data_IF_984952496156
#
_entry.id   IF_984952496156
#
_cell.length_a   1.000
_cell.length_b   1.000
_cell.length_c   1.000
_cell.angle_alpha   90.00
_cell.angle_beta   90.00
_cell.angle_gamma   90.00
#
_symmetry.space_group_name_H-M   'P 1'
#
loop_
_entity.id
_entity.type
_entity.pdbx_description
1 polymer ?
#
# COMPACT_ATOMS: atom_id res chain seq x y z
N UNK A 1 7.53 22.65 19.24
CA UNK A 1 6.70 21.68 18.01
C UNK A 1 6.34 20.47 18.91
N UNK A 2 4.83 20.89 18.79
CA UNK A 2 3.94 19.41 19.20
C UNK A 2 4.25 18.44 18.85
N UNK A 3 3.83 16.82 18.82
CA UNK A 3 4.15 15.54 18.28
C UNK A 3 2.85 15.57 17.26
N UNK A 4 3.46 15.62 15.90
CA UNK A 4 2.72 14.81 14.41
C UNK A 4 2.53 13.52 14.63
N UNK A 5 1.26 13.04 14.68
CA UNK A 5 0.54 11.96 14.62
C UNK A 5 0.03 11.42 13.06
N UNK A 6 0.33 9.90 12.89
CA UNK A 6 -0.01 9.70 11.72
C UNK A 6 -1.62 9.93 11.25
N UNK A 7 -2.45 10.44 12.32
CA UNK A 7 -3.62 11.26 12.06
C UNK A 7 -3.94 12.51 11.45
N UNK A 8 -2.57 13.26 12.11
CA UNK A 8 -2.59 14.42 11.42
C UNK A 8 -1.97 15.01 10.17
N UNK A 9 -1.92 13.81 9.40
CA UNK A 9 -0.60 14.09 8.23
C UNK A 9 -2.25 13.72 7.05
N UNK A 10 -1.88 14.41 5.75
CA UNK A 10 -2.81 13.86 5.17
C UNK A 10 -2.50 12.41 4.61
N UNK A 11 -3.46 11.45 4.32
CA UNK A 11 -3.03 10.05 3.96
C UNK A 11 -2.33 9.55 2.56
N UNK A 12 -2.15 10.36 1.50
CA UNK A 12 -1.96 10.05 0.24
C UNK A 12 -0.66 10.30 0.60
N UNK A 13 -0.25 11.74 1.29
CA UNK A 13 1.23 12.03 1.09
C UNK A 13 2.05 10.94 2.04
N UNK A 14 1.23 10.44 3.06
CA UNK A 14 1.85 9.82 4.07
C UNK A 14 2.74 8.40 3.35
N UNK A 15 1.36 7.80 2.85
CA UNK A 15 1.84 6.42 1.56
C UNK A 15 2.84 6.61 0.69
N UNK A 16 2.55 7.98 -0.12
CA UNK A 16 4.12 8.58 -1.00
C UNK A 16 5.25 7.91 0.04
N UNK A 17 5.54 8.97 0.73
CA UNK A 17 6.60 8.79 1.84
C UNK A 17 7.00 7.91 2.69
N UNK A 18 5.88 6.91 2.83
CA UNK A 18 6.68 5.60 3.43
C UNK A 18 6.56 4.74 2.13
N UNK A 19 6.08 4.24 1.14
CA UNK A 19 6.96 3.57 -0.01
C UNK A 19 8.21 3.81 -0.07
N UNK A 20 8.97 5.04 -0.13
CA UNK A 20 9.91 5.74 -0.88
C UNK A 20 10.69 5.04 0.33
N UNK A 21 10.64 5.04 1.55
CA UNK A 21 11.48 4.97 2.48
C UNK A 21 11.44 3.22 2.84
N UNK A 22 10.17 2.47 2.27
CA UNK A 22 10.28 0.53 2.00
C UNK A 22 11.19 0.35 1.11
N UNK A 23 10.91 1.28 0.16
CA UNK A 23 12.18 0.94 -1.50
C UNK A 23 13.60 1.26 -0.81
N UNK A 24 14.19 2.21 -0.06
CA UNK A 24 15.35 2.64 0.07
C UNK A 24 15.36 1.57 1.63
N UNK A 25 14.75 1.34 1.99
CA UNK A 25 15.29 0.38 2.91
C UNK A 25 15.69 -1.09 2.86
N UNK A 26 15.21 -1.62 1.40
CA UNK A 26 15.55 -2.97 0.89
C UNK A 26 14.87 -3.80 1.59
N UNK A 27 14.61 -3.95 2.99
CA UNK A 27 13.91 -4.82 3.66
C UNK A 27 12.72 -5.76 3.80
N UNK A 28 11.78 -5.28 2.42
CA UNK A 28 10.59 -5.27 2.51
C UNK A 28 11.30 -6.42 1.05
N UNK A 29 10.65 -8.00 1.47
CA UNK A 29 10.50 -9.17 0.32
C UNK A 29 9.95 -8.71 -0.53
N UNK A 30 10.09 -8.45 -1.68
CA UNK A 30 9.14 -8.60 -2.89
C UNK A 30 9.19 -9.71 -3.69
N UNK A 31 7.74 -10.44 -3.36
CA UNK A 31 7.28 -11.72 -4.66
C UNK A 31 8.21 -11.57 -5.80
N UNK A 32 8.79 -13.04 -6.49
CA UNK A 32 8.72 -12.94 -8.05
C UNK A 32 7.48 -12.54 -8.72
N UNK A 33 6.83 -12.96 -8.50
CA UNK A 33 4.97 -12.57 -9.22
C UNK A 33 5.12 -11.05 -9.31
N UNK A 34 5.52 -10.31 -8.68
CA UNK A 34 5.13 -8.92 -8.91
C UNK A 34 4.96 -8.44 -10.10
N UNK A 35 5.87 -8.98 -11.39
CA UNK A 35 5.37 -8.14 -12.43
C UNK A 35 4.90 -9.09 -13.14
N UNK A 36 4.32 -9.72 -12.64
CA UNK A 36 3.48 -11.33 -13.67
C UNK A 36 1.80 -11.19 -13.76
N UNK A 37 1.44 -10.44 -11.89
CA UNK A 37 0.19 -10.20 -11.77
C UNK A 37 -0.09 -9.43 -12.40
N UNK A 38 -1.88 -9.43 -12.37
CA UNK A 38 -2.62 -8.41 -12.02
C UNK A 38 -3.26 -8.31 -11.03
N UNK A 39 -3.81 -7.06 -10.13
CA UNK A 39 -4.01 -6.42 -9.30
C UNK A 39 -4.91 -6.58 -8.26
N UNK A 40 -6.32 -7.37 -9.39
CA UNK A 40 -7.36 -7.87 -9.30
C UNK A 40 -8.05 -8.50 -10.65
N UNK A 41 -9.19 -9.37 -10.07
CA UNK A 41 -9.97 -9.91 -11.21
C UNK A 41 -10.71 -9.10 -12.35
N UNK A 42 -11.41 -7.91 -11.71
CA UNK A 42 -11.69 -7.00 -12.76
C UNK A 42 -10.90 -5.64 -13.72
N UNK A 43 -9.47 -5.94 -13.52
CA UNK A 43 -8.14 -5.56 -14.25
C UNK A 43 -7.90 -6.04 -14.77
N UNK A 44 -8.27 -5.45 -16.71
CA UNK A 44 -7.66 -5.86 -17.61
C UNK A 44 -6.34 -5.95 -17.59
N UNK A 45 -5.79 -4.57 -17.30
CA UNK A 45 -4.41 -4.55 -17.64
C UNK A 45 -3.48 -4.37 -16.56
N UNK A 46 -2.23 -4.43 -16.27
CA UNK A 46 -1.28 -5.09 -15.36
C UNK A 46 -0.43 -3.14 -14.65
N UNK A 47 -0.17 -3.25 -14.00
CA UNK A 47 -0.35 -2.20 -12.34
C UNK A 47 0.82 -1.47 -13.94
N UNK A 48 0.07 0.33 -13.88
CA UNK A 48 1.30 1.00 -14.67
C UNK A 48 2.46 1.30 -13.71
N UNK A 49 2.26 1.35 -12.45
CA UNK A 49 3.39 1.91 -11.54
C UNK A 49 4.35 0.17 -11.39
N UNK A 50 5.34 -0.14 -12.17
CA UNK A 50 6.39 -1.38 -11.42
C UNK A 50 6.69 -1.01 -9.96
N UNK A 51 6.32 0.16 -9.14
CA UNK A 51 6.59 0.02 -8.02
C UNK A 51 5.21 -0.03 -7.06
N UNK A 52 4.28 -0.75 -7.73
CA UNK A 52 3.01 -0.77 -6.99
C UNK A 52 3.25 -1.25 -5.63
N UNK A 53 3.65 -2.58 -5.38
CA UNK A 53 3.45 -3.25 -3.99
C UNK A 53 4.54 -2.49 -2.91
N UNK A 54 5.60 -1.63 -3.29
CA UNK A 54 5.41 -0.75 -1.97
C UNK A 54 4.46 0.34 -1.64
N UNK A 55 3.54 0.90 -2.87
CA UNK A 55 3.30 1.73 -2.97
C UNK A 55 1.42 0.90 -1.91
N UNK A 56 1.02 -0.17 -2.59
CA UNK A 56 0.08 -1.21 -1.32
C UNK A 56 0.46 -1.40 0.21
N UNK A 57 2.21 -1.74 0.20
CA UNK A 57 2.59 -2.35 1.24
C UNK A 57 2.38 -0.84 2.28
N UNK A 58 2.70 0.48 1.51
CA UNK A 58 2.00 1.68 2.75
C UNK A 58 0.89 2.09 3.33
N UNK A 59 0.17 1.81 1.72
CA UNK A 59 -1.66 1.99 2.41
C UNK A 59 -1.73 0.92 3.20
N UNK A 60 -1.36 -0.38 3.20
CA UNK A 60 -1.86 -1.17 4.40
C UNK A 60 -1.40 -0.84 5.45
N UNK A 61 -0.17 -0.54 5.76
CA UNK A 61 0.65 -0.33 7.10
C UNK A 61 -0.05 1.39 7.67
N UNK A 62 -0.42 2.05 6.53
CA UNK A 62 -0.93 3.52 6.86
C UNK A 62 -2.15 3.02 7.28
N UNK A 63 -2.98 2.04 7.12
CA UNK A 63 -4.40 1.66 7.44
C UNK A 63 -4.37 0.81 8.93
N UNK A 64 -3.43 -0.16 8.80
CA UNK A 64 -3.15 -0.88 10.02
C UNK A 64 -3.07 -0.03 11.32
N UNK A 65 -2.31 1.15 11.06
CA UNK A 65 -2.18 1.75 12.20
C UNK A 65 -3.24 3.08 12.46
N UNK A 66 -3.87 3.05 11.99
CA UNK A 66 -5.53 3.75 11.89
C UNK A 66 -6.61 3.26 12.37
N UNK A 67 -6.87 1.92 11.76
CA UNK A 67 -7.98 1.13 12.51
C UNK A 67 -7.61 0.79 13.39
N UNK A 68 -6.59 -0.36 13.80
CA UNK A 68 -6.55 -1.65 14.40
C UNK A 68 -6.45 -2.52 13.73
N UNK A 69 -5.87 -3.80 13.74
CA UNK A 69 -6.69 -5.03 13.89
C UNK A 69 -7.21 -5.53 12.14
N UNK A 70 -6.05 -5.08 10.98
CA UNK A 70 -7.25 -5.06 9.66
C UNK A 70 -6.85 -6.01 9.15
N UNK A 71 -7.59 -7.56 8.89
CA UNK A 71 -7.42 -8.60 8.41
C UNK A 71 -7.01 -8.49 6.38
N UNK A 72 -6.83 -9.91 6.15
CA UNK A 72 -6.58 -9.71 4.47
C UNK A 72 -7.67 -9.52 4.08
N UNK A 73 -9.03 -9.89 4.35
CA UNK A 73 -10.02 -9.71 3.45
C UNK A 73 -10.41 -8.36 3.18
N UNK A 74 -10.15 -7.86 3.77
CA UNK A 74 -10.44 -5.92 4.52
C UNK A 74 -9.56 -5.46 3.18
N UNK A 75 -8.03 -5.64 3.26
CA UNK A 75 -7.35 -4.90 1.99
C UNK A 75 -7.71 -5.62 0.64
N UNK A 76 -8.54 -6.97 0.57
CA UNK A 76 -8.75 -7.25 -0.74
C UNK A 76 -10.37 -6.44 -1.15
N UNK A 77 -11.49 -6.69 -0.01
CA UNK A 77 -12.18 -5.95 -0.11
C UNK A 77 -11.78 -4.30 -0.95
N UNK A 78 -11.11 -3.50 -0.16
CA UNK A 78 -10.40 -2.10 -0.78
C UNK A 78 -9.94 -1.58 -1.82
N UNK A 79 -8.91 -2.71 -2.25
CA UNK A 79 -8.29 -2.94 -3.47
C UNK A 79 -9.50 -3.58 -4.69
N UNK A 80 -10.22 -4.39 -4.49
CA UNK A 80 -11.27 -5.07 -5.52
C UNK A 80 -12.23 -4.25 -5.52
N UNK A 81 -12.72 -3.25 -4.91
CA UNK A 81 -13.95 -2.57 -5.18
C UNK A 81 -13.88 -1.79 -6.97
N UNK A 82 -14.78 -2.21 -7.34
CA UNK A 82 -14.94 -1.45 -8.84
C UNK A 82 -15.61 0.13 -8.66
N UNK A 83 -15.34 1.32 -9.16
CA UNK A 83 -15.73 2.49 -8.72
C UNK A 83 -16.47 2.88 -10.37
#
# INVERSE_FOLDING_TARGET
MPGVTVKDVNQQDFVRALSAFLKKSGKLKVPEWVDTVKLAKHKELAPCDENWFYTRAGDACARAGVRGGVGVQVHLSHFGEEK
#
